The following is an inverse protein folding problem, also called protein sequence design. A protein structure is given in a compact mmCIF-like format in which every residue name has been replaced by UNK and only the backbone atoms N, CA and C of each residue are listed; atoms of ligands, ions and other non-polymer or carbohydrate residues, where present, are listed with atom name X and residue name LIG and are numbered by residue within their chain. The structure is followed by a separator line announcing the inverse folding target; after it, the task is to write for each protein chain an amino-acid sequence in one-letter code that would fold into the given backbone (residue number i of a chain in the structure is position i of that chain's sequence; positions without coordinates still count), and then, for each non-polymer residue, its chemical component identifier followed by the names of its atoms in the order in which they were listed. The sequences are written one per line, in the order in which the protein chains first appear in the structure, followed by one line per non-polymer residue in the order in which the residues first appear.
data_IF_589005818881
#
_entry.id   IF_589005818881
#
_cell.length_a   1.000
_cell.length_b   1.000
_cell.length_c   1.000
_cell.angle_alpha   90.00
_cell.angle_beta   90.00
_cell.angle_gamma   90.00
#
_symmetry.space_group_name_H-M   'P 1'
#
loop_
_entity.id
_entity.type
_entity.pdbx_description
1 polymer ?
#
# COMPACT_ATOMS: atom_id res chain seq x y z
N UNK A 1 2.83 47.71 4.43
CA UNK A 1 2.77 47.08 5.60
C UNK A 1 2.59 45.68 5.33
N UNK A 2 3.42 44.73 5.55
CA UNK A 2 3.65 43.25 5.40
C UNK A 2 2.70 42.84 5.82
N UNK A 3 1.76 41.78 5.45
CA UNK A 3 0.77 40.15 5.69
C UNK A 3 1.94 39.32 5.45
N UNK A 4 2.48 39.25 6.60
CA UNK A 4 3.55 37.73 6.92
C UNK A 4 1.94 37.10 8.00
N UNK A 5 1.23 36.77 6.94
CA UNK A 5 0.53 36.02 7.89
C UNK A 5 1.37 34.23 8.54
N UNK A 6 1.38 33.58 8.99
CA UNK A 6 1.77 32.51 9.70
C UNK A 6 1.10 31.63 8.29
N UNK A 7 2.15 30.58 7.74
CA UNK A 7 1.54 29.34 7.08
C UNK A 7 0.79 28.68 7.94
N UNK A 8 -0.63 28.40 7.96
CA UNK A 8 -1.01 27.79 8.78
C UNK A 8 -0.79 25.94 8.44
N UNK A 9 -0.23 25.09 8.76
CA UNK A 9 0.18 24.04 8.83
C UNK A 9 -1.26 23.08 8.74
N UNK A 10 -0.94 22.56 7.18
CA UNK A 10 -2.65 22.29 6.49
C UNK A 10 -2.26 20.77 6.96
N UNK A 11 -2.77 20.05 8.46
CA UNK A 11 -2.92 19.28 9.11
C UNK A 11 -3.55 18.12 7.68
N UNK A 12 -2.79 16.93 6.55
CA UNK A 12 -3.88 16.59 5.89
C UNK A 12 -4.81 15.45 7.24
N UNK A 13 -6.27 15.80 6.32
CA UNK A 13 -7.45 15.01 6.88
C UNK A 13 -7.27 13.66 6.86
N UNK A 14 -7.33 13.17 7.70
CA UNK A 14 -7.17 11.74 8.33
C UNK A 14 -8.15 10.51 7.02
N UNK A 15 -7.79 10.01 6.85
CA UNK A 15 -8.63 8.97 5.61
C UNK A 15 -10.28 8.44 6.49
N UNK A 16 -11.03 8.68 5.80
CA UNK A 16 -12.47 8.38 6.47
C UNK A 16 -12.57 6.32 6.71
N UNK A 17 -12.59 6.10 6.06
CA UNK A 17 -12.18 4.60 6.28
C UNK A 17 -11.27 3.99 7.16
N UNK A 18 -9.54 4.07 7.08
CA UNK A 18 -8.89 3.88 7.66
C UNK A 18 -8.47 4.42 9.37
N UNK A 19 -8.82 5.61 9.14
CA UNK A 19 -8.88 7.13 10.25
C UNK A 19 -6.64 6.72 10.58
N UNK A 20 -6.28 6.78 9.41
CA UNK A 20 -4.65 7.11 9.63
C UNK A 20 -4.04 7.93 8.87
N UNK A 21 -3.26 8.59 9.04
CA UNK A 21 -2.57 9.32 8.40
C UNK A 21 -1.52 8.92 6.97
N UNK A 22 -0.85 8.24 7.69
CA UNK A 22 0.13 7.62 6.89
C UNK A 22 -0.99 6.79 5.22
N UNK A 23 -2.18 6.20 5.47
CA UNK A 23 -2.69 5.87 4.49
C UNK A 23 -3.52 6.98 3.84
N UNK A 24 -3.99 7.82 3.94
CA UNK A 24 -4.21 8.88 3.79
C UNK A 24 -2.72 9.52 2.91
N UNK A 25 -1.99 9.73 3.52
CA UNK A 25 -0.38 10.16 2.64
C UNK A 25 -0.29 9.58 0.96
N UNK A 26 -0.46 8.19 1.35
CA UNK A 26 -0.14 6.83 0.46
C UNK A 26 -0.74 7.49 -0.73
N UNK A 27 -2.38 7.17 -0.16
CA UNK A 27 -3.80 7.58 -1.50
C UNK A 27 -3.64 8.69 -2.09
N UNK A 28 -2.87 9.81 -1.24
CA UNK A 28 -2.82 10.96 -1.72
C UNK A 28 -1.77 11.11 -2.76
N UNK A 29 -0.68 10.16 -2.75
CA UNK A 29 0.37 9.84 -3.64
C UNK A 29 -0.31 9.39 -4.65
N UNK A 30 -0.51 8.50 -4.80
CA UNK A 30 -1.19 7.22 -5.57
C UNK A 30 -2.15 8.38 -6.53
N UNK A 31 -2.93 9.21 -5.56
CA UNK A 31 -4.12 9.94 -6.36
C UNK A 31 -3.31 10.87 -7.63
N UNK A 32 -2.07 11.54 -7.13
CA UNK A 32 -1.09 12.33 -7.59
C UNK A 32 -1.67 12.36 -9.76
N UNK A 33 -1.66 10.62 -9.71
CA UNK A 33 -1.96 10.07 -11.06
C UNK A 33 -3.59 10.16 -11.45
N UNK A 34 -4.22 10.42 -10.93
CA UNK A 34 -6.12 10.62 -11.35
C UNK A 34 -7.10 9.33 -10.71
N UNK A 35 -5.66 8.42 -10.35
CA UNK A 35 -7.25 7.08 -9.76
C UNK A 35 -7.17 6.85 -8.55
N UNK A 36 -8.07 7.53 -8.03
CA UNK A 36 -8.92 7.51 -6.55
C UNK A 36 -9.38 5.77 -6.01
N UNK A 37 -10.08 4.97 -7.34
CA UNK A 37 -10.92 3.78 -6.97
C UNK A 37 -9.39 2.87 -6.75
N UNK A 38 -8.50 3.47 -7.85
CA UNK A 38 -6.72 1.97 -7.80
C UNK A 38 -6.25 2.53 -6.14
N UNK A 39 -6.48 3.75 -5.91
CA UNK A 39 -4.97 4.21 -4.84
C UNK A 39 -6.06 3.47 -3.37
N UNK A 40 -7.36 3.60 -3.42
CA UNK A 40 -7.98 2.78 -2.24
C UNK A 40 -7.82 1.17 -1.86
N UNK A 41 -7.88 0.89 -3.17
CA UNK A 41 -7.97 -0.91 -3.45
C UNK A 41 -6.29 -1.60 -3.24
N UNK A 42 -5.27 -0.24 -3.21
CA UNK A 42 -3.85 -0.95 -3.01
C UNK A 42 -3.91 -0.27 -1.62
N UNK A 43 -4.01 1.16 -1.08
CA UNK A 43 -4.03 1.21 0.40
C UNK A 43 -4.66 0.00 0.82
N UNK A 44 -5.83 -0.56 1.18
CA UNK A 44 -6.62 -1.90 1.60
C UNK A 44 -5.36 -2.86 1.48
N UNK A 45 -4.90 -3.05 0.33
CA UNK A 45 -4.51 -4.41 0.11
C UNK A 45 -3.39 -4.42 0.58
N UNK A 46 -2.72 -3.44 1.01
CA UNK A 46 -1.44 -3.09 2.10
C UNK A 46 -1.60 -3.05 3.22
N UNK A 47 -2.54 -2.87 3.70
CA UNK A 47 -2.71 -3.36 5.35
C UNK A 47 -3.40 -4.42 5.63
N UNK A 48 -3.90 -5.30 4.71
CA UNK A 48 -4.34 -6.73 4.92
C UNK A 48 -2.71 -7.69 4.95
N UNK A 49 -1.75 -7.19 3.75
CA UNK A 49 -0.31 -7.75 3.72
C UNK A 49 0.36 -7.80 4.56
N UNK A 50 0.10 -6.41 5.16
CA UNK A 50 0.93 -6.13 6.83
C UNK A 50 0.37 -6.90 8.17
N UNK A 51 -0.84 -7.52 8.15
CA UNK A 51 -1.36 -8.20 8.45
C UNK A 51 -1.28 -10.05 8.18
N UNK A 52 -0.47 -9.97 7.18
CA UNK A 52 -0.27 -11.48 6.77
C UNK A 52 -1.93 -11.90 6.33
N UNK A 53 -2.45 -11.28 5.68
CA UNK A 53 -3.06 -11.49 4.79
C UNK A 53 -3.66 -11.17 3.54
N UNK A 54 -4.49 -11.69 3.06
CA UNK A 54 -5.06 -10.91 1.27
C UNK A 54 -3.92 -11.48 0.67
N UNK A 55 -4.68 -11.26 -0.94
CA UNK A 55 -4.16 -11.81 -2.66
C UNK A 55 -2.48 -11.85 -2.52
N UNK A 56 -1.55 -10.93 -1.80
CA UNK A 56 -0.66 -10.58 -2.29
C UNK A 56 0.09 -11.89 -1.24
N UNK A 57 -0.56 -11.98 -0.07
CA UNK A 57 -0.10 -13.44 0.54
C UNK A 57 -0.09 -14.53 0.05
N UNK A 58 -1.18 -14.95 -0.07
CA UNK A 58 -1.85 -15.94 -0.85
C UNK A 58 -0.77 -16.52 -2.12
N UNK A 59 -0.22 -15.47 -2.89
CA UNK A 59 0.43 -15.66 -4.22
C UNK A 59 2.05 -15.61 -3.69
N UNK A 60 2.11 -15.06 -2.28
CA UNK A 60 3.68 -15.35 -1.78
C UNK A 60 3.70 -17.05 -1.27
N UNK A 61 2.73 -17.66 -0.49
CA UNK A 61 3.20 -18.75 -0.04
C UNK A 61 2.50 -19.96 -1.21
N UNK A 62 1.73 -18.96 -2.51
CA UNK A 62 1.73 -20.18 -3.90
C UNK A 62 3.13 -20.24 -4.37
N UNK A 63 3.87 -19.54 -4.74
CA UNK A 63 5.03 -19.15 -5.17
C UNK A 63 5.60 -19.99 -4.77
N UNK A 64 6.38 -20.16 -3.33
CA UNK A 64 7.61 -20.50 -2.48
C UNK A 64 7.10 -21.97 -2.56
N UNK A 65 5.79 -22.38 -2.29
CA UNK A 65 5.12 -24.23 -2.51
C UNK A 65 5.68 -24.58 -3.82
N UNK A 66 5.17 -23.76 -5.15
CA UNK A 66 6.11 -24.27 -6.47
C UNK A 66 7.42 -24.60 -6.04
N UNK A 67 8.15 -23.03 -5.81
CA UNK A 67 9.58 -23.21 -5.81
C UNK A 67 10.17 -24.28 -4.91
N UNK A 68 9.38 -24.71 -3.35
CA UNK A 68 9.88 -26.12 -2.94
C UNK A 68 9.46 -27.53 -4.04
N UNK A 69 8.23 -27.54 -4.81
CA UNK A 69 7.96 -28.59 -5.49
C UNK A 69 9.25 -28.78 -6.84
N UNK A 70 9.81 -27.54 -7.21
CA UNK A 70 10.73 -27.75 -7.98
C UNK A 70 12.26 -27.56 -7.85
N UNK A 71 12.56 -27.72 -6.45
CA UNK A 71 13.84 -28.04 -5.71
C UNK A 71 14.69 -28.89 -6.36
N UNK A 72 14.31 -29.87 -6.54
CA UNK A 72 14.87 -31.43 -7.34
C UNK A 72 15.31 -31.02 -8.43
N UNK A 73 14.90 -30.38 -9.20
CA UNK A 73 15.37 -29.71 -10.74
C UNK A 73 16.46 -28.83 -10.61
N UNK A 74 17.03 -28.24 -9.59
CA UNK A 74 17.82 -27.22 -9.53
C UNK A 74 18.98 -27.18 -9.59
N UNK A 75 19.64 -28.77 -9.65
CA UNK A 75 20.67 -29.63 -9.98
C UNK A 75 20.48 -30.05 -11.60
N UNK A 76 19.46 -29.90 -12.06
CA UNK A 76 20.25 -30.13 -13.42
C UNK A 76 20.24 -29.05 -14.06
N UNK A 77 22.01 -29.08 -14.84
CA UNK A 77 22.22 -27.77 -15.68
C UNK A 77 22.55 -28.50 -17.09
#
# INVERSE_FOLDING_TARGET
MSRRGAAEEKRAKSDPISRNRLVNMLVNRILKHGKKSLAFKLSSELVDAAKGSGDAIRKKEETHRMAEANRAFAHFR
#
